data_IF_039577176545
#
_entry.id   IF_039577176545
#
_cell.length_a   1.000
_cell.length_b   1.000
_cell.length_c   1.000
_cell.angle_alpha   90.00
_cell.angle_beta   90.00
_cell.angle_gamma   90.00
#
_symmetry.space_group_name_H-M   'P 1'
#
loop_
_entity.id
_entity.type
_entity.pdbx_description
1 polymer ?
#
# COMPACT_ATOMS: atom_id res chain seq x y z
N UNK A 1 -13.06 2.61 -25.37
CA UNK A 1 -12.57 3.70 -25.29
C UNK A 1 -12.45 4.34 -23.56
N UNK A 2 -11.65 4.11 -22.39
CA UNK A 2 -12.23 4.46 -21.04
C UNK A 2 -12.45 6.00 -20.96
N UNK A 3 -13.09 5.92 -20.21
CA UNK A 3 -13.73 7.36 -19.85
C UNK A 3 -12.82 7.94 -18.89
N UNK A 4 -11.78 9.13 -19.56
CA UNK A 4 -10.61 9.53 -18.53
C UNK A 4 -11.24 10.53 -17.02
N UNK A 5 -12.34 10.84 -17.18
CA UNK A 5 -12.30 11.33 -15.47
C UNK A 5 -12.80 10.47 -14.42
N UNK A 6 -13.55 9.25 -14.68
CA UNK A 6 -14.05 8.63 -13.73
C UNK A 6 -12.53 7.62 -13.32
N UNK A 7 -11.97 7.17 -14.42
CA UNK A 7 -10.57 7.15 -14.22
C UNK A 7 -9.34 7.69 -13.50
N UNK A 8 -9.76 9.21 -13.74
CA UNK A 8 -8.81 9.52 -13.17
C UNK A 8 -8.84 10.05 -11.71
N UNK A 9 -10.13 9.67 -11.27
CA UNK A 9 -10.15 9.73 -9.69
C UNK A 9 -9.74 8.49 -9.37
N UNK A 10 -10.22 7.45 -9.61
CA UNK A 10 -9.51 6.23 -9.19
C UNK A 10 -8.40 6.08 -9.33
N UNK A 11 -7.60 6.42 -10.55
CA UNK A 11 -5.89 6.53 -10.25
C UNK A 11 -5.61 7.24 -9.26
N UNK A 12 -6.21 8.47 -9.01
CA UNK A 12 -5.46 9.27 -8.29
C UNK A 12 -6.00 9.38 -6.71
N UNK A 13 -7.19 8.64 -6.32
CA UNK A 13 -7.48 7.98 -4.90
C UNK A 13 -6.24 6.74 -4.69
N UNK A 14 -5.75 5.77 -5.75
CA UNK A 14 -5.07 4.82 -5.32
C UNK A 14 -3.40 5.44 -5.10
N UNK A 15 -3.13 6.97 -5.91
CA UNK A 15 -1.83 7.06 -5.46
C UNK A 15 -1.82 8.10 -4.38
N UNK A 16 -2.77 8.24 -3.50
CA UNK A 16 -2.79 8.78 -2.23
C UNK A 16 -2.55 8.00 -1.40
N UNK A 17 -3.38 6.58 -2.04
CA UNK A 17 -3.38 5.52 -0.79
C UNK A 17 -1.55 5.13 -0.71
N UNK A 18 -1.07 5.01 -2.02
CA UNK A 18 0.48 4.09 -2.21
C UNK A 18 1.39 5.13 -1.24
N UNK A 19 0.90 6.55 -1.13
CA UNK A 19 2.19 7.72 -0.55
C UNK A 19 2.05 7.30 0.89
N UNK A 20 1.01 6.80 1.21
CA UNK A 20 0.99 6.81 3.08
C UNK A 20 1.04 5.42 3.25
N UNK A 21 1.13 4.27 2.17
CA UNK A 21 1.61 3.06 2.40
C UNK A 21 2.81 2.99 2.14
N UNK A 22 3.68 4.20 1.52
CA UNK A 22 5.21 4.09 1.11
C UNK A 22 5.86 4.77 3.07
N UNK A 23 4.90 5.59 3.68
CA UNK A 23 5.44 6.48 4.71
C UNK A 23 5.44 5.34 6.12
N UNK A 24 4.33 4.75 5.79
CA UNK A 24 4.08 3.78 6.72
C UNK A 24 4.87 2.84 7.14
N UNK A 25 5.48 2.11 6.12
CA UNK A 25 6.38 0.76 5.55
C UNK A 25 8.05 1.85 6.28
N UNK A 26 8.05 2.71 5.66
CA UNK A 26 9.38 4.02 6.19
C UNK A 26 9.53 3.94 7.80
N UNK A 27 8.33 4.62 7.95
CA UNK A 27 7.77 4.52 9.86
C UNK A 27 8.65 2.97 10.58
N UNK A 28 7.59 2.32 10.07
CA UNK A 28 7.51 0.79 10.72
C UNK A 28 8.72 -0.10 10.53
N UNK A 29 9.81 0.19 9.13
CA UNK A 29 10.97 -0.02 9.19
C UNK A 29 12.27 0.11 10.37
N UNK A 30 11.95 1.74 10.42
CA UNK A 30 12.46 2.14 11.70
C UNK A 30 12.54 2.12 13.29
N UNK A 31 11.27 1.29 13.32
CA UNK A 31 10.69 0.67 15.05
C UNK A 31 11.05 -0.43 15.36
N UNK A 32 11.27 -1.19 13.68
CA UNK A 32 11.87 -2.44 14.06
C UNK A 32 13.10 -2.71 13.13
N UNK A 33 14.26 -1.55 13.49
CA UNK A 33 15.61 -2.20 13.55
C UNK A 33 16.47 -3.33 13.77
N UNK A 34 16.96 -3.94 12.81
CA UNK A 34 17.70 -4.99 13.82
C UNK A 34 16.77 -6.21 13.73
N UNK A 35 15.49 -6.34 13.44
CA UNK A 35 14.47 -7.56 14.20
C UNK A 35 14.26 -7.70 12.29
N UNK A 36 14.03 -9.32 12.42
CA UNK A 36 13.44 -9.88 11.43
C UNK A 36 11.98 -9.40 10.77
N UNK A 37 11.58 -8.28 11.12
CA UNK A 37 10.46 -7.88 10.65
C UNK A 37 10.90 -6.69 9.65
N UNK A 38 11.70 -5.68 10.21
CA UNK A 38 12.44 -5.27 10.09
C UNK A 38 13.24 -5.59 8.24
N UNK A 39 14.08 -6.26 8.67
CA UNK A 39 14.98 -6.47 7.64
C UNK A 39 13.68 -7.18 6.20
N UNK A 40 12.17 -7.61 6.73
CA UNK A 40 11.28 -8.05 5.63
C UNK A 40 10.77 -6.67 5.44
N UNK A 41 10.61 -5.67 6.33
CA UNK A 41 10.08 -4.32 5.62
C UNK A 41 11.09 -4.00 4.56
N UNK A 42 11.96 -4.00 4.79
CA UNK A 42 13.33 -3.13 3.90
C UNK A 42 13.40 -4.12 2.66
N UNK A 43 12.93 -5.36 2.66
CA UNK A 43 12.69 -5.89 1.14
C UNK A 43 11.53 -5.82 0.48
N UNK A 44 10.38 -5.13 1.09
CA UNK A 44 9.09 -4.71 0.81
C UNK A 44 9.29 -3.33 -0.09
N UNK A 45 9.89 -2.75 0.40
CA UNK A 45 9.37 -1.72 0.51
C UNK A 45 10.13 -0.95 -1.07
N UNK A 46 11.03 -1.64 -2.17
CA UNK A 46 11.33 -1.12 -3.42
C UNK A 46 10.00 -1.76 -4.04
N UNK A 47 9.77 -2.93 -3.85
CA UNK A 47 8.79 -3.21 -4.63
C UNK A 47 7.27 -2.30 -4.69
N UNK A 48 6.90 -2.06 -3.51
CA UNK A 48 5.60 -0.75 -3.01
C UNK A 48 6.00 0.11 -4.07
N UNK A 49 7.69 0.90 -4.34
CA UNK A 49 8.27 1.96 -4.40
C UNK A 49 7.70 1.77 -6.32
N UNK A 50 8.30 0.70 -6.67
CA UNK A 50 8.41 -0.26 -8.10
C UNK A 50 6.35 0.22 -8.39
N UNK A 51 5.70 -0.56 -7.77
CA UNK A 51 4.20 -0.20 -7.95
C UNK A 51 3.69 0.93 -8.00
N UNK A 52 4.47 1.99 -7.17
CA UNK A 52 4.15 3.46 -6.94
C UNK A 52 4.46 4.13 -8.44
N UNK A 53 5.66 4.01 -8.93
CA UNK A 53 6.48 4.36 -10.13
C UNK A 53 5.38 3.93 -11.50
N UNK A 54 5.10 2.35 -11.69
CA UNK A 54 4.51 1.65 -12.57
C UNK A 54 2.69 2.59 -12.50
N UNK A 55 1.93 3.00 -11.50
CA UNK A 55 0.91 3.66 -11.39
C UNK A 55 1.24 5.32 -12.06
N UNK A 56 2.56 5.77 -11.77
CA UNK A 56 2.69 7.24 -12.21
C UNK A 56 2.57 7.13 -13.95
N UNK A 57 3.83 6.25 -14.39
CA UNK A 57 3.50 6.00 -15.60
C UNK A 57 2.53 5.68 -16.33
N UNK A 58 1.56 4.59 -16.37
CA UNK A 58 0.27 4.55 -16.34
C UNK A 58 -0.13 5.83 -16.67
N UNK A 59 -0.63 6.23 -15.77
CA UNK A 59 -1.51 7.55 -15.35
C UNK A 59 -0.75 8.80 -16.44
N UNK A 60 0.52 8.73 -16.91
CA UNK A 60 1.55 9.68 -17.84
C UNK A 60 0.59 9.24 -19.10
N UNK A 61 0.62 7.75 -19.36
CA UNK A 61 0.13 6.83 -20.87
C UNK A 61 -1.30 7.45 -21.15
N UNK A 62 -2.02 7.82 -20.18
CA UNK A 62 -3.04 7.55 -19.97
C UNK A 62 -3.91 9.32 -20.42
N UNK A 63 -2.48 10.11 -20.12
CA UNK A 63 -2.54 11.61 -19.88
C UNK A 63 -3.27 12.17 -18.56
N UNK A 64 -3.41 11.35 -17.87
CA UNK A 64 -4.14 11.91 -16.04
C UNK A 64 -3.38 12.25 -15.77
N UNK A 65 -3.40 13.48 -15.27
CA UNK A 65 -2.23 14.37 -14.43
C UNK A 65 -2.29 13.36 -13.05
N UNK A 66 -1.41 13.67 -12.18
CA UNK A 66 -1.28 13.31 -10.90
C UNK A 66 -1.45 14.64 -9.77
N UNK A 67 -2.97 14.72 -9.25
CA UNK A 67 -3.04 15.49 -8.39
C UNK A 67 -2.04 16.09 -6.94
N UNK A 68 -1.88 17.14 -7.00
CA UNK A 68 -1.11 17.45 -5.56
C UNK A 68 -1.90 16.55 -4.48
N UNK A 69 -1.69 15.71 -3.80
CA UNK A 69 -2.72 15.37 -2.90
C UNK A 69 -2.73 15.66 -1.15
N UNK A 70 -3.11 17.07 -1.14
CA UNK A 70 -3.38 17.83 -0.20
C UNK A 70 -4.35 16.58 0.83
N UNK A 71 -4.62 15.78 0.34
CA UNK A 71 -5.33 14.63 1.16
C UNK A 71 -4.63 12.95 1.38
N UNK A 72 -3.19 12.81 1.04
CA UNK A 72 -2.41 11.69 1.63
C UNK A 72 -2.13 11.68 2.65
N UNK A 73 -1.86 13.20 3.39
CA UNK A 73 -1.91 13.59 5.17
C UNK A 73 -3.28 13.16 5.56
N UNK A 74 -4.69 13.08 5.20
CA UNK A 74 -5.75 12.99 5.34
C UNK A 74 -5.96 11.46 6.37
N UNK A 75 -5.95 10.99 5.11
CA UNK A 75 -5.62 9.47 5.01
C UNK A 75 -4.66 8.61 5.73
N UNK A 76 -3.53 8.96 6.17
CA UNK A 76 -2.33 8.72 7.06
C UNK A 76 -2.46 9.28 8.41
N UNK A 77 -3.01 10.94 8.14
CA UNK A 77 -2.71 11.38 9.41
C UNK A 77 -3.89 10.52 10.24
N UNK A 78 -5.19 10.16 9.77
CA UNK A 78 -5.82 9.87 10.85
C UNK A 78 -5.75 8.19 11.18
N UNK A 79 -4.88 7.46 10.41
CA UNK A 79 -4.32 6.06 10.75
C UNK A 79 -3.32 6.93 11.90
N UNK A 80 -2.52 7.55 11.68
CA UNK A 80 -1.40 7.58 12.23
C UNK A 80 -1.53 8.37 13.45
N UNK A 81 -2.90 9.36 13.50
CA UNK A 81 -3.07 9.72 15.18
C UNK A 81 -4.17 9.08 15.84
N UNK A 82 -4.37 7.89 15.17
CA UNK A 82 -5.13 7.05 15.82
C UNK A 82 -3.71 5.95 16.54
N UNK A 83 -2.31 5.59 15.49
CA UNK A 83 -1.65 5.13 16.09
C UNK A 83 -0.63 5.38 17.50
N UNK A 84 -0.54 6.97 17.19
CA UNK A 84 0.43 7.64 17.64
C UNK A 84 -0.13 8.97 18.98
N UNK A 85 -1.40 8.55 18.78
CA UNK A 85 -2.40 9.39 20.30
C UNK A 85 -3.23 8.58 20.94
N UNK A 86 -3.45 7.35 21.48
CA UNK A 86 -4.06 7.13 22.08
C UNK A 86 -3.34 6.20 23.15
N UNK A 87 -2.81 7.17 23.84
CA UNK A 87 -2.53 7.38 25.14
C UNK A 87 -1.13 6.54 26.05
N UNK A 88 -0.17 6.74 26.58
CA UNK A 88 0.34 6.79 27.48
C UNK A 88 0.03 5.73 28.73
N UNK A 89 -1.21 5.43 28.35
CA UNK A 89 -2.34 4.24 29.77
C UNK A 89 -2.94 3.05 28.79
N UNK A 90 -2.81 2.97 27.59
CA UNK A 90 -2.96 1.81 27.18
C UNK A 90 -1.24 1.09 26.59
N UNK A 91 -0.47 1.66 26.63
CA UNK A 91 1.12 0.57 26.43
C UNK A 91 1.42 -0.66 25.68
N UNK A 92 0.57 -0.82 24.99
CA UNK A 92 0.54 -2.22 24.25
C UNK A 92 1.52 -1.97 22.60
N UNK A 93 2.89 -2.09 22.23
CA UNK A 93 3.54 -1.95 21.69
C UNK A 93 3.56 -3.01 20.57
N UNK A 94 2.73 -4.72 20.74
CA UNK A 94 2.31 -5.41 20.34
C UNK A 94 1.58 -4.98 19.41
N UNK A 95 0.06 -4.91 19.85
CA UNK A 95 -0.84 -4.06 19.39
C UNK A 95 -0.66 -3.19 17.91
N UNK A 96 0.49 -2.06 18.58
CA UNK A 96 0.11 -1.12 17.57
C UNK A 96 1.06 -1.62 16.00
N UNK A 97 1.91 -2.43 16.02
CA UNK A 97 2.85 -2.64 15.41
C UNK A 97 1.60 -3.82 14.66
N UNK A 98 0.51 -4.69 15.12
CA UNK A 98 -0.19 -5.80 14.74
C UNK A 98 -1.54 -4.57 13.45
N UNK A 99 -1.61 -3.41 13.96
CA UNK A 99 -2.85 -2.56 13.65
C UNK A 99 -1.76 -1.78 12.22
N UNK A 100 -0.55 -1.65 12.42
CA UNK A 100 0.39 -1.24 11.24
C UNK A 100 0.35 -1.94 9.79
N UNK A 101 0.68 -3.44 10.70
CA UNK A 101 0.77 -4.57 9.73
C UNK A 101 -0.43 -4.50 8.81
N UNK A 102 -1.87 -4.90 9.49
CA UNK A 102 -2.92 -4.34 8.82
C UNK A 102 -3.12 -3.43 7.90
N UNK A 103 -2.96 -2.17 8.44
CA UNK A 103 -2.76 -1.17 7.56
C UNK A 103 -1.81 -1.21 6.08
N UNK A 104 -0.85 -1.70 6.11
CA UNK A 104 0.05 -2.10 5.38
C UNK A 104 -0.77 -3.38 3.95
N UNK A 105 -1.16 -4.22 4.48
CA UNK A 105 -2.08 -5.18 4.09
C UNK A 105 -3.15 -4.65 3.49
N UNK A 106 -3.92 -3.47 3.78
CA UNK A 106 -5.06 -3.33 3.38
C UNK A 106 -4.71 -1.91 1.98
N UNK A 107 -3.90 -1.67 1.88
CA UNK A 107 -2.69 -1.23 0.99
C UNK A 107 -2.44 -2.11 -0.21
N UNK A 108 -1.90 -2.76 0.32
CA UNK A 108 -1.26 -3.99 -0.71
C UNK A 108 -2.66 -4.23 -1.45
N UNK A 109 -4.00 -4.75 -0.58
CA UNK A 109 -4.69 -5.45 -0.75
C UNK A 109 -5.61 -4.28 -2.22
N UNK A 110 -5.80 -2.78 -1.34
CA UNK A 110 -6.70 -1.93 -2.06
C UNK A 110 -5.40 -1.41 -3.53
N UNK A 111 -4.22 -1.77 -3.64
CA UNK A 111 -3.65 -1.74 -5.20
C UNK A 111 -3.47 -3.12 -6.18
N UNK A 112 -3.90 -4.27 -5.40
CA UNK A 112 -4.30 -5.36 -6.04
C UNK A 112 -5.35 -4.99 -6.99
N UNK A 113 -6.58 -4.98 -6.15
CA UNK A 113 -7.89 -3.87 -6.65
C UNK A 113 -7.87 -3.51 -7.74
N UNK A 114 -6.83 -2.46 -7.66
CA UNK A 114 -6.43 -1.41 -9.10
C UNK A 114 -6.06 -1.85 -10.07
N UNK A 115 -5.06 -3.14 -9.94
CA UNK A 115 -4.48 -3.93 -11.30
C UNK A 115 -5.45 -4.65 -11.74
N UNK A 116 -6.45 -5.67 -10.68
CA UNK A 116 -7.32 -5.99 -11.20
C UNK A 116 -8.29 -5.40 -12.14
N UNK A 117 -8.58 -4.34 -11.79
CA UNK A 117 -10.39 -3.34 -11.99
C UNK A 117 -9.52 -3.38 -13.46
N UNK A 118 -8.48 -2.67 -13.63
CA UNK A 118 -7.68 -2.37 -14.98
C UNK A 118 -7.53 -3.10 -15.70
N UNK A 119 -7.57 -4.80 -15.74
CA UNK A 119 -7.06 -5.69 -16.35
C UNK A 119 -8.55 -5.51 -17.49
N UNK A 120 -9.89 -5.54 -16.68
CA UNK A 120 -11.23 -5.49 -16.93
C UNK A 120 -11.39 -4.20 -18.08
N UNK A 121 -10.54 -3.26 -18.07
CA UNK A 121 -10.79 -2.16 -18.82
C UNK A 121 -9.47 -1.80 -20.31
N UNK A 122 -8.75 -3.34 -20.04
CA UNK A 122 -7.54 -2.80 -20.67
C UNK A 122 -7.74 -4.08 -21.78
N UNK A 123 -8.46 -4.74 -22.42
CA UNK A 123 -8.82 -5.46 -24.06
C UNK A 123 -9.42 -4.01 -24.42
N UNK A 124 -9.93 -3.00 -24.26
CA UNK A 124 -10.93 -2.14 -24.98
C UNK A 124 -9.58 -0.95 -25.16
N UNK A 125 -8.79 -1.15 -24.95
CA UNK A 125 -7.46 0.37 -24.87
C UNK A 125 -6.10 0.01 -25.08
N UNK A 126 -5.68 0.29 -26.45
CA UNK A 126 -3.88 -0.05 -26.49
C UNK A 126 -2.47 0.67 -25.20
N UNK A 127 -4.02 1.56 -24.83
CA UNK A 127 -2.79 2.49 -23.20
C UNK A 127 -2.51 1.00 -22.26
N UNK A 128 -3.16 -0.07 -21.88
CA UNK A 128 -2.87 -0.69 -21.41
C UNK A 128 -1.85 -2.38 -21.94
N UNK A 129 -1.09 -2.47 -21.06
CA UNK A 129 -0.49 -3.68 -21.62
C UNK A 129 -0.91 -5.40 -20.47
N UNK A 130 -1.59 -6.08 -20.72
CA UNK A 130 -2.28 -7.26 -20.07
C UNK A 130 -0.77 -7.79 -19.64
N UNK A 131 0.25 -8.28 -19.83
CA UNK A 131 1.36 -8.76 -19.63
C UNK A 131 2.00 -7.65 -18.24
N UNK A 132 2.38 -6.71 -18.26
CA UNK A 132 2.40 -5.60 -17.24
C UNK A 132 1.95 -5.62 -15.63
N UNK A 133 -0.15 -5.65 -16.19
CA UNK A 133 -0.60 -5.84 -15.25
C UNK A 133 -0.84 -7.24 -14.68
N UNK A 134 -0.67 -8.33 -15.53
CA UNK A 134 -0.48 -9.41 -14.78
C UNK A 134 1.01 -9.86 -13.50
N UNK A 135 1.92 -9.09 -14.05
CA UNK A 135 3.16 -8.89 -13.35
C UNK A 135 2.65 -7.98 -12.07
N UNK A 136 2.63 -6.95 -12.06
CA UNK A 136 1.64 -6.11 -10.71
C UNK A 136 0.53 -7.01 -9.78
N UNK A 137 0.05 -7.92 -11.16
CA UNK A 137 -1.21 -8.31 -9.98
C UNK A 137 -0.40 -9.55 -9.07
N UNK A 138 0.19 -9.91 -9.93
CA UNK A 138 1.47 -11.71 -9.59
C UNK A 138 2.15 -11.15 -7.89
N UNK A 139 3.01 -9.85 -8.29
CA UNK A 139 4.05 -8.90 -7.07
C UNK A 139 2.58 -8.35 -5.96
N UNK A 140 1.69 -7.86 -6.24
CA UNK A 140 0.80 -7.68 -5.05
C UNK A 140 0.34 -9.21 -4.56
N UNK A 141 0.27 -10.01 -5.08
CA UNK A 141 -0.33 -11.25 -4.13
C UNK A 141 1.09 -11.77 -3.58
N UNK A 142 1.81 -11.85 -4.02
CA UNK A 142 3.48 -12.60 -3.36
C UNK A 142 3.60 -11.46 -1.99
N UNK A 143 3.70 -10.22 -1.93
CA UNK A 143 3.63 -8.92 -1.01
C UNK A 143 2.57 -9.46 -0.27
N UNK A 144 1.52 -9.76 -0.12
CA UNK A 144 0.63 -9.78 0.96
C UNK A 144 0.40 -11.77 1.47
N UNK A 145 1.05 -12.34 0.46
CA UNK A 145 1.31 -13.56 1.40
C UNK A 145 2.58 -14.01 2.11
N UNK A 146 3.96 -12.69 1.90
CA UNK A 146 4.64 -12.69 2.82
C UNK A 146 4.39 -11.72 4.06
N UNK A 147 3.83 -10.69 3.65
CA UNK A 147 3.72 -9.64 4.75
C UNK A 147 2.57 -10.92 5.54
N UNK A 148 1.56 -11.79 5.36
CA UNK A 148 0.79 -12.10 6.59
C UNK A 148 1.48 -13.03 7.21
N UNK A 149 2.54 -13.67 7.21
CA UNK A 149 3.61 -14.76 8.14
C UNK A 149 4.19 -13.47 9.18
N UNK A 150 4.39 -12.48 8.52
CA UNK A 150 4.53 -11.42 9.90
C UNK A 150 3.58 -10.90 10.88
N UNK A 151 2.34 -10.77 9.82
CA UNK A 151 1.20 -9.93 10.51
C UNK A 151 0.60 -10.95 11.63
N UNK A 152 0.68 -12.30 11.38
CA UNK A 152 -0.03 -13.15 12.15
C UNK A 152 1.31 -13.42 13.50
N UNK A 153 2.52 -13.54 13.43
CA UNK A 153 3.62 -13.13 14.29
C UNK A 153 3.16 -12.29 15.00
N UNK A 154 2.79 -11.01 14.51
CA UNK A 154 2.62 -9.66 15.74
C UNK A 154 1.42 -10.00 16.56
N UNK A 155 -0.11 -10.68 15.60
CA UNK A 155 -0.98 -11.10 16.52
C UNK A 155 -0.82 -12.13 17.92
N UNK A 156 0.32 -12.85 17.32
CA UNK A 156 0.30 -13.86 18.12
C UNK A 156 1.41 -13.21 19.82
N UNK A 157 1.79 -12.39 19.62
CA UNK A 157 3.08 -11.58 20.41
C UNK A 157 1.92 -10.44 21.38
N UNK A 158 1.18 -10.06 20.33
CA UNK A 158 0.35 -8.70 21.36
C UNK A 158 -0.77 -9.64 21.49
N UNK A 159 -1.54 -10.30 21.51
CA UNK A 159 -2.42 -11.43 22.30
C UNK A 159 -2.06 -12.13 23.63
N UNK A 160 -0.77 -12.72 23.27
CA UNK A 160 -0.20 -13.73 24.38
C UNK A 160 0.57 -13.49 25.26
N UNK A 161 1.14 -11.93 25.13
CA UNK A 161 2.51 -11.36 26.01
C UNK A 161 1.47 -10.98 27.72
#
# INVERSE_FOLDING_TARGET
>A
MVSKEPLGIYLNDHLAGSVGALELIRNSMSENEGTPLGAFLESLLPDLEADSESLKALMTRLEIKPQPVKQAGAWVMEKLTRLKLENPITGNQGVAKLLALETLSMGIEGKLRLWQSLKEVASDDACFSETELDSLVQRAEQQLEALETHRLAAAARAFRA
#
